data_IF_956749922622
#
_entry.id   IF_956749922622
#
_cell.length_a   1.000
_cell.length_b   1.000
_cell.length_c   1.000
_cell.angle_alpha   90.00
_cell.angle_beta   90.00
_cell.angle_gamma   90.00
#
_symmetry.space_group_name_H-M   'P 1'
#
loop_
_entity.id
_entity.type
_entity.pdbx_description
1 polymer ?
#
# COMPACT_ATOMS: atom_id res chain seq x y z
N UNK A 1 14.03 -93.95 -31.30
CA UNK A 1 15.07 -94.70 -30.15
C UNK A 1 15.91 -93.93 -29.18
N UNK A 2 15.28 -94.43 -28.22
CA UNK A 2 15.79 -93.63 -26.57
C UNK A 2 16.91 -93.48 -26.57
N UNK A 3 17.17 -92.46 -25.34
CA UNK A 3 17.81 -92.69 -24.84
C UNK A 3 18.05 -91.17 -24.13
N UNK A 4 17.38 -90.87 -22.88
CA UNK A 4 18.26 -90.80 -21.94
C UNK A 4 18.81 -89.67 -21.04
N UNK A 5 18.59 -88.98 -19.66
CA UNK A 5 19.28 -88.53 -18.66
C UNK A 5 19.39 -87.20 -18.27
N UNK A 6 17.86 -86.95 -17.36
CA UNK A 6 17.95 -87.10 -15.55
C UNK A 6 19.28 -85.89 -15.41
N UNK A 7 18.73 -84.90 -14.44
CA UNK A 7 18.44 -84.42 -13.19
C UNK A 7 19.65 -84.09 -12.30
N UNK A 8 19.51 -82.35 -12.34
CA UNK A 8 19.85 -81.80 -10.91
C UNK A 8 18.83 -80.75 -10.48
N UNK A 9 18.38 -80.82 -9.34
CA UNK A 9 17.95 -79.48 -8.71
C UNK A 9 18.61 -78.96 -7.96
N UNK A 10 18.43 -77.68 -8.24
CA UNK A 10 19.36 -76.48 -7.14
C UNK A 10 17.91 -75.02 -6.57
N UNK A 11 17.18 -75.67 -5.66
CA UNK A 11 16.32 -74.28 -4.80
C UNK A 11 17.24 -73.48 -4.58
N UNK A 12 16.10 -72.41 -5.15
CA UNK A 12 15.91 -70.66 -4.37
C UNK A 12 16.62 -70.71 -3.56
N UNK A 13 16.96 -69.19 -3.23
CA UNK A 13 16.74 -68.31 -2.38
C UNK A 13 17.26 -66.50 -2.93
N UNK A 14 16.19 -65.86 -3.29
CA UNK A 14 16.29 -65.00 -4.45
C UNK A 14 15.81 -64.05 -2.32
N UNK A 15 16.91 -63.47 -1.34
CA UNK A 15 16.15 -62.26 -0.77
C UNK A 15 16.41 -61.19 -1.08
N UNK A 16 14.94 -61.27 -1.52
CA UNK A 16 14.78 -59.49 -1.82
C UNK A 16 15.10 -59.00 -0.27
N UNK A 17 16.27 -57.80 -0.14
CA UNK A 17 16.65 -57.06 0.51
C UNK A 17 16.04 -55.53 0.17
N UNK A 18 14.38 -55.20 0.79
CA UNK A 18 13.89 -54.26 1.15
C UNK A 18 15.04 -52.82 1.16
N UNK A 19 15.21 -52.01 0.50
CA UNK A 19 16.29 -51.13 0.73
C UNK A 19 14.97 -49.96 0.72
N UNK A 20 15.11 -49.26 2.13
CA UNK A 20 14.30 -48.73 2.53
C UNK A 20 14.80 -47.34 2.42
N UNK A 21 14.83 -46.94 0.69
CA UNK A 21 15.50 -45.38 0.75
C UNK A 21 14.82 -44.51 1.60
N UNK A 22 15.41 -43.90 2.48
CA UNK A 22 14.82 -42.80 3.41
C UNK A 22 14.10 -41.82 2.47
N UNK A 23 12.53 -41.55 2.18
CA UNK A 23 11.51 -40.51 1.96
C UNK A 23 12.35 -39.33 1.92
N UNK A 24 13.10 -38.65 0.57
CA UNK A 24 13.05 -37.63 0.30
C UNK A 24 11.98 -36.67 0.53
N UNK A 25 11.99 -35.98 1.23
CA UNK A 25 10.90 -34.65 1.27
C UNK A 25 10.36 -34.40 -0.10
N UNK A 26 8.85 -34.87 -0.37
CA UNK A 26 8.74 -34.57 -1.76
C UNK A 26 8.31 -32.94 -1.62
N UNK A 27 8.83 -32.33 -3.34
CA UNK A 27 8.38 -30.95 -3.23
C UNK A 27 6.97 -30.50 -2.90
N UNK A 28 5.96 -31.07 -2.00
CA UNK A 28 4.94 -31.09 -1.77
C UNK A 28 4.78 -30.86 -0.02
N UNK A 29 5.78 -31.00 0.42
CA UNK A 29 5.77 -30.71 1.42
C UNK A 29 7.21 -29.62 2.25
N UNK A 30 7.73 -29.24 0.91
CA UNK A 30 8.59 -27.85 1.09
C UNK A 30 7.17 -26.93 0.42
N UNK A 31 6.59 -27.06 -0.33
CA UNK A 31 5.72 -26.19 -0.87
C UNK A 31 4.57 -25.57 0.08
N UNK A 32 4.21 -26.92 1.23
CA UNK A 32 3.34 -26.55 2.27
C UNK A 32 4.26 -25.58 3.48
N UNK A 33 5.84 -24.95 3.52
CA UNK A 33 6.60 -24.24 4.22
C UNK A 33 6.79 -22.85 3.61
N UNK A 34 6.57 -23.13 2.87
CA UNK A 34 6.47 -21.46 1.97
C UNK A 34 5.16 -20.42 2.30
N UNK A 35 5.76 -19.63 3.66
CA UNK A 35 4.47 -18.25 3.90
C UNK A 35 4.11 -17.99 2.16
N UNK A 36 2.41 -18.05 2.87
CA UNK A 36 1.69 -17.38 1.68
C UNK A 36 2.39 -15.97 1.39
N UNK A 37 2.32 -15.68 -0.34
CA UNK A 37 2.74 -14.45 -0.77
C UNK A 37 3.10 -13.17 -0.07
N UNK A 38 1.56 -13.15 0.94
CA UNK A 38 0.86 -11.72 1.21
C UNK A 38 1.95 -11.81 2.67
N UNK A 39 2.28 -12.49 3.52
CA UNK A 39 3.13 -12.89 4.36
C UNK A 39 4.19 -12.41 4.62
N UNK A 40 4.97 -12.78 3.20
CA UNK A 40 6.36 -12.10 2.99
C UNK A 40 6.39 -10.61 2.63
N UNK A 41 5.06 -10.01 2.22
CA UNK A 41 4.74 -8.41 1.65
C UNK A 41 4.37 -7.85 2.97
N UNK A 42 4.28 -8.56 3.94
CA UNK A 42 4.37 -7.99 5.34
C UNK A 42 2.65 -8.18 6.11
N UNK A 43 1.82 -8.13 5.42
CA UNK A 43 0.39 -8.09 5.59
C UNK A 43 -0.09 -9.53 6.38
N UNK A 44 -0.68 -9.64 7.23
CA UNK A 44 -1.48 -10.27 8.11
C UNK A 44 -2.37 -11.30 7.69
N UNK A 45 -3.43 -10.64 6.45
CA UNK A 45 -4.04 -11.86 6.02
C UNK A 45 -4.43 -11.56 4.40
N UNK A 46 -4.99 -12.22 3.49
CA UNK A 46 -5.37 -11.84 1.99
C UNK A 46 -6.24 -10.56 1.92
N UNK A 47 -6.98 -10.59 3.02
CA UNK A 47 -7.80 -9.37 3.12
C UNK A 47 -6.99 -8.18 3.13
N UNK A 48 -6.44 -7.83 3.92
CA UNK A 48 -5.48 -6.72 4.20
C UNK A 48 -4.40 -6.61 2.62
N UNK A 49 -3.92 -7.84 2.33
CA UNK A 49 -3.48 -7.65 1.13
C UNK A 49 -4.31 -6.97 0.23
N UNK A 50 -5.26 -7.49 -0.12
CA UNK A 50 -6.38 -6.89 -0.96
C UNK A 50 -6.50 -5.82 -1.30
N UNK A 51 -7.21 -5.25 0.00
CA UNK A 51 -7.62 -3.68 0.09
C UNK A 51 -6.75 -3.07 0.14
N UNK A 52 -5.65 -3.62 0.58
CA UNK A 52 -4.27 -2.53 0.40
C UNK A 52 -3.67 -2.28 -1.36
N UNK A 53 -3.84 -3.70 -2.13
CA UNK A 53 -3.56 -3.37 -3.12
C UNK A 53 -4.37 -2.62 -4.26
N UNK A 54 -5.88 -2.05 -3.72
CA UNK A 54 -6.77 -1.95 -4.10
C UNK A 54 -6.68 -0.62 -3.64
N UNK A 55 -5.87 0.55 -3.07
CA UNK A 55 -5.18 1.18 -2.58
C UNK A 55 -3.92 1.77 -3.02
N UNK A 56 -3.37 0.70 -3.73
CA UNK A 56 -2.12 0.96 -4.23
C UNK A 56 -1.21 0.89 -3.11
N UNK A 57 -1.24 0.72 -2.26
CA UNK A 57 -0.29 0.18 -1.02
C UNK A 57 0.70 -0.58 -0.50
N UNK A 58 1.92 -0.59 -0.17
CA UNK A 58 2.59 -1.81 0.64
C UNK A 58 1.62 -1.84 2.03
N UNK A 59 2.63 -2.76 2.51
CA UNK A 59 2.21 -3.46 4.05
C UNK A 59 2.02 -2.35 5.17
N UNK A 60 3.35 -1.96 4.67
CA UNK A 60 3.65 -0.68 5.70
C UNK A 60 2.60 0.77 5.56
N UNK A 61 2.69 1.14 4.33
CA UNK A 61 1.80 2.50 4.18
C UNK A 61 0.44 2.16 4.25
N UNK A 62 -0.31 0.64 4.19
CA UNK A 62 -1.35 0.12 4.82
C UNK A 62 -2.08 0.25 6.66
N UNK A 63 -1.32 -0.02 7.04
CA UNK A 63 -1.38 -0.45 8.38
C UNK A 63 -1.12 0.83 9.03
N UNK A 64 -0.40 1.67 8.58
CA UNK A 64 -0.18 3.27 9.07
C UNK A 64 -0.96 4.47 8.40
N UNK A 65 -1.83 3.98 7.50
CA UNK A 65 -2.55 5.20 6.82
C UNK A 65 -1.86 5.90 6.33
N UNK A 66 -0.41 5.89 5.72
CA UNK A 66 0.41 7.18 4.76
C UNK A 66 0.77 6.38 3.97
N UNK A 67 1.26 7.00 3.02
CA UNK A 67 1.63 7.26 1.39
C UNK A 67 3.05 7.88 1.45
N UNK A 68 3.83 6.87 1.33
CA UNK A 68 5.40 7.10 1.35
C UNK A 68 6.30 7.48 0.26
N UNK A 69 5.22 6.75 -0.92
CA UNK A 69 5.75 6.99 -2.41
C UNK A 69 4.14 7.10 -3.14
N UNK A 70 4.54 7.93 -4.31
CA UNK A 70 3.10 7.69 -5.45
C UNK A 70 3.89 7.88 -6.53
N UNK A 71 3.52 6.72 -7.06
CA UNK A 71 3.75 6.75 -8.73
C UNK A 71 3.41 8.13 -9.43
N UNK A 72 4.78 8.32 -10.37
CA UNK A 72 4.40 9.34 -11.06
C UNK A 72 4.82 10.87 -10.20
N UNK A 73 5.28 10.97 -8.94
CA UNK A 73 5.89 11.62 -8.00
C UNK A 73 6.84 11.66 -7.91
N UNK A 74 8.36 12.48 -8.46
CA UNK A 74 9.98 12.52 -7.86
C UNK A 74 9.64 12.72 -6.84
N UNK A 75 10.60 12.11 -5.81
CA UNK A 75 10.69 12.45 -4.64
C UNK A 75 9.48 12.72 -3.63
N UNK A 76 8.96 12.31 -3.95
CA UNK A 76 7.15 12.29 -3.06
C UNK A 76 7.63 11.80 -1.56
N UNK A 77 7.25 13.31 -0.59
CA UNK A 77 6.97 13.94 0.56
C UNK A 77 6.41 12.37 1.06
N UNK A 78 6.92 11.82 2.22
CA UNK A 78 5.84 10.90 3.15
C UNK A 78 5.06 11.69 3.41
N UNK A 79 3.48 11.25 3.89
CA UNK A 79 2.11 11.75 4.18
C UNK A 79 1.16 10.78 4.95
N UNK A 80 0.81 10.98 6.15
CA UNK A 80 -0.32 10.24 6.70
C UNK A 80 -1.34 11.34 7.50
N UNK A 81 -2.25 10.25 7.64
CA UNK A 81 -2.99 11.58 8.78
C UNK A 81 -2.47 11.47 10.42
N UNK A 82 -2.28 13.01 10.50
CA UNK A 82 -1.90 13.62 11.76
C UNK A 82 -3.25 14.44 12.52
N UNK A 83 -3.44 13.20 14.22
CA UNK A 83 -4.44 13.63 14.65
C UNK A 83 -5.61 13.35 14.68
N UNK A 84 -6.67 14.22 15.77
CA UNK A 84 -8.07 14.13 14.81
C UNK A 84 -8.84 14.84 13.88
N UNK A 85 -9.72 14.58 13.26
CA UNK A 85 -10.73 14.92 12.06
C UNK A 85 -11.63 15.86 12.85
N UNK A 86 -11.49 16.87 12.43
CA UNK A 86 -12.96 17.50 12.86
C UNK A 86 -13.95 17.76 11.79
N UNK A 87 -14.91 17.05 12.27
CA UNK A 87 -16.07 17.72 11.29
C UNK A 87 -17.21 18.51 11.33
N UNK A 88 -17.20 19.68 10.78
CA UNK A 88 -17.84 21.00 10.36
C UNK A 88 -17.52 21.55 11.97
N UNK A 89 -16.32 21.50 12.29
CA UNK A 89 -15.99 22.16 13.52
C UNK A 89 -15.96 21.19 14.99
N UNK A 90 -16.70 19.90 14.42
CA UNK A 90 -16.47 19.14 16.14
C UNK A 90 -15.21 18.45 16.11
N UNK A 91 -15.13 17.61 16.90
CA UNK A 91 -13.59 16.82 16.67
C UNK A 91 -14.27 15.96 16.80
N UNK A 92 -13.91 14.68 15.94
CA UNK A 92 -14.50 12.66 15.85
C UNK A 92 -12.87 12.28 15.84
N UNK A 93 -13.53 10.74 16.50
CA UNK A 93 -12.80 9.71 16.22
C UNK A 93 -12.89 9.27 14.83
N UNK A 94 -13.47 9.44 13.89
CA UNK A 94 -13.27 9.25 12.63
C UNK A 94 -11.60 9.45 11.80
N UNK A 95 -11.56 8.33 11.20
CA UNK A 95 -10.03 8.14 10.29
C UNK A 95 -10.04 8.70 9.20
N UNK A 96 -9.56 9.30 8.27
CA UNK A 96 -9.93 9.23 6.56
C UNK A 96 -9.12 8.07 6.10
N UNK A 97 -9.28 7.85 5.02
CA UNK A 97 -8.45 6.43 4.42
C UNK A 97 -7.58 7.33 3.11
N UNK A 98 -6.48 6.95 3.57
CA UNK A 98 -5.55 7.27 2.21
C UNK A 98 -5.58 6.31 1.23
N UNK A 99 -5.52 6.77 -0.10
CA UNK A 99 -4.76 5.52 -0.73
C UNK A 99 -3.73 6.53 -2.08
N UNK A 100 -2.71 5.89 -2.78
CA UNK A 100 -2.30 6.42 -4.44
C UNK A 100 -3.21 7.06 -5.03
N UNK A 101 -3.32 8.06 -5.77
CA UNK A 101 -3.95 8.52 -7.00
C UNK A 101 -3.27 7.81 -7.82
N UNK A 102 -4.28 7.64 -9.25
CA UNK A 102 -3.57 6.71 -10.78
C UNK A 102 -2.72 7.98 -11.08
N UNK A 103 -1.50 7.23 -11.95
CA UNK A 103 -0.64 7.96 -12.89
C UNK A 103 -1.25 9.34 -13.57
N UNK A 104 -2.65 9.23 -13.99
CA UNK A 104 -3.05 10.52 -14.80
C UNK A 104 -3.08 11.73 -13.88
N UNK A 105 -3.61 11.46 -12.64
CA UNK A 105 -3.80 12.42 -11.57
C UNK A 105 -2.27 13.08 -10.80
N UNK A 106 -1.86 11.91 -10.93
CA UNK A 106 -0.36 12.51 -10.45
C UNK A 106 1.09 13.12 -11.20
N UNK A 107 0.42 12.43 -12.43
CA UNK A 107 1.16 13.95 -13.42
C UNK A 107 0.54 15.41 -13.92
N UNK A 108 -0.79 15.56 -13.83
CA UNK A 108 -1.94 16.41 -13.43
C UNK A 108 -1.51 17.48 -12.32
N UNK A 109 -1.37 16.57 -11.01
CA UNK A 109 -0.48 17.08 -9.96
C UNK A 109 0.74 17.95 -10.18
N UNK A 110 1.72 17.27 -11.03
CA UNK A 110 3.05 17.79 -11.17
C UNK A 110 2.91 19.31 -11.75
N UNK A 111 2.05 18.78 -12.97
CA UNK A 111 1.55 20.21 -13.64
C UNK A 111 1.09 21.39 -13.16
N UNK A 112 0.07 21.09 -12.26
CA UNK A 112 -0.92 22.67 -11.31
C UNK A 112 0.53 22.83 -10.22
N UNK A 113 1.08 21.63 -9.67
CA UNK A 113 2.42 22.14 -9.27
C UNK A 113 3.38 23.83 -9.12
N UNK A 114 3.64 23.19 -10.46
CA UNK A 114 4.87 23.85 -11.37
C UNK A 114 3.98 25.11 -12.19
N UNK A 115 2.49 24.71 -12.23
CA UNK A 115 1.82 26.48 -12.93
C UNK A 115 1.68 26.89 -11.49
N UNK A 116 1.98 26.76 -9.95
CA UNK A 116 1.44 27.81 -9.13
C UNK A 116 2.96 28.30 -8.28
N UNK A 117 4.21 27.92 -9.94
CA UNK A 117 5.84 28.11 -9.13
C UNK A 117 6.40 27.08 -8.21
N UNK A 118 5.63 26.39 -7.67
CA UNK A 118 6.12 25.18 -6.45
C UNK A 118 6.51 24.00 -6.82
N UNK A 119 6.97 23.29 -5.96
CA UNK A 119 7.27 22.33 -5.62
C UNK A 119 6.04 20.93 -5.25
N UNK A 120 5.92 20.27 -6.11
CA UNK A 120 4.88 18.94 -5.51
C UNK A 120 5.01 18.33 -4.19
N UNK A 121 5.09 18.41 -3.28
CA UNK A 121 4.98 18.13 -2.38
C UNK A 121 4.67 16.19 -2.28
N UNK A 122 3.42 15.88 -2.53
CA UNK A 122 2.77 14.76 -2.80
C UNK A 122 1.25 14.84 -3.46
N UNK A 123 0.96 13.81 -3.81
CA UNK A 123 -0.44 13.95 -3.98
C UNK A 123 -1.41 12.77 -3.42
N UNK A 124 -2.39 12.82 -2.70
CA UNK A 124 -2.92 11.84 -1.88
C UNK A 124 -4.49 11.69 -1.94
N UNK A 125 -5.02 10.62 -2.39
CA UNK A 125 -6.29 10.35 -2.46
C UNK A 125 -6.94 10.02 -1.04
N UNK A 126 -7.54 11.25 -0.83
CA UNK A 126 -8.51 11.39 0.71
C UNK A 126 -9.94 11.09 0.57
N UNK A 127 -10.33 9.96 1.05
CA UNK A 127 -11.60 9.89 1.98
C UNK A 127 -12.30 9.78 3.13
N UNK A 128 -13.05 9.97 3.02
CA UNK A 128 -13.73 10.25 4.59
C UNK A 128 -15.20 9.04 4.95
N UNK A 129 -15.00 7.49 5.25
CA UNK A 129 -15.75 6.95 5.20
C UNK A 129 -16.61 7.01 6.02
N UNK A 130 -18.15 6.70 6.28
CA UNK A 130 -19.07 7.17 6.66
C UNK A 130 -19.68 8.05 7.23
N UNK A 131 -18.87 9.92 6.74
CA UNK A 131 -19.48 10.90 7.37
C UNK A 131 -19.90 11.33 6.46
N UNK A 132 -21.06 12.29 6.93
CA UNK A 132 -21.47 13.35 5.93
C UNK A 132 -20.95 14.95 6.90
N UNK A 133 -20.40 16.12 5.58
CA UNK A 133 -19.53 16.82 6.25
C UNK A 133 -19.92 17.87 5.19
N UNK A 134 -20.38 19.10 5.65
CA UNK A 134 -19.73 19.96 4.41
C UNK A 134 -18.43 20.42 4.61
N UNK A 135 -17.68 20.92 5.53
CA UNK A 135 -16.12 20.60 5.74
C UNK A 135 -15.80 19.77 6.84
N UNK A 136 -14.01 18.81 6.27
CA UNK A 136 -13.71 18.19 7.26
C UNK A 136 -12.53 19.02 7.03
N UNK A 137 -11.72 19.56 8.94
CA UNK A 137 -10.47 20.11 9.05
C UNK A 137 -9.55 18.56 9.48
N UNK A 138 -8.51 18.33 8.04
CA UNK A 138 -7.73 17.14 8.30
C UNK A 138 -6.33 18.21 8.90
N UNK A 139 -5.38 17.58 9.80
CA UNK A 139 -4.35 17.89 9.56
C UNK A 139 -3.39 16.39 9.05
N UNK A 140 -2.27 16.82 7.91
CA UNK A 140 -1.84 16.03 7.67
C UNK A 140 -0.47 15.68 8.37
N UNK A 141 0.09 14.41 8.45
CA UNK A 141 1.56 14.72 8.45
C UNK A 141 2.25 14.83 7.37
N UNK A 142 3.07 15.80 7.30
CA UNK A 142 4.30 15.65 6.20
C UNK A 142 5.94 16.08 6.18
N UNK A 143 6.31 14.47 6.32
CA UNK A 143 7.61 14.45 6.83
C UNK A 143 9.02 14.99 5.99
N UNK A 144 9.08 15.79 7.16
CA UNK A 144 10.49 16.63 6.99
C UNK A 144 9.89 17.75 6.25
N UNK A 145 8.80 18.32 6.68
CA UNK A 145 8.24 19.54 6.15
C UNK A 145 8.91 20.83 7.00
N UNK A 146 9.86 21.88 6.96
CA UNK A 146 10.29 22.78 7.58
C UNK A 146 9.52 24.12 8.01
N UNK A 147 9.21 24.25 8.60
CA UNK A 147 8.40 25.13 9.65
C UNK A 147 8.72 26.96 8.98
N UNK A 148 7.35 27.18 9.05
CA UNK A 148 7.55 28.48 7.68
C UNK A 148 7.34 28.59 6.32
N UNK A 149 7.54 26.91 5.87
CA UNK A 149 7.51 26.82 4.26
C UNK A 149 5.82 27.52 4.37
N UNK A 150 6.07 27.96 3.07
CA UNK A 150 4.48 28.49 2.53
C UNK A 150 4.38 27.40 1.54
N UNK A 151 2.64 26.70 2.04
CA UNK A 151 2.04 25.45 1.22
C UNK A 151 0.96 26.07 0.67
N UNK A 152 0.86 25.87 -0.47
CA UNK A 152 -0.56 25.90 -1.13
C UNK A 152 -1.39 24.48 -1.29
N UNK A 153 -2.57 24.23 -1.22
CA UNK A 153 -3.16 22.61 -1.73
C UNK A 153 -4.24 23.03 -2.91
N UNK A 154 -4.13 22.02 -3.65
CA UNK A 154 -5.27 21.76 -4.30
C UNK A 154 -6.27 20.57 -4.25
N UNK A 155 -7.34 20.66 -4.33
CA UNK A 155 -8.18 19.31 -5.00
C UNK A 155 -8.93 18.71 -6.04
N UNK A 156 -8.40 17.56 -6.47
CA UNK A 156 -8.76 17.21 -7.76
C UNK A 156 -10.47 16.91 -7.63
N UNK A 157 -11.40 18.22 -8.02
CA UNK A 157 -12.77 17.57 -8.53
C UNK A 157 -12.98 17.88 -9.70
N UNK A 158 -13.93 17.00 -10.41
CA UNK A 158 -14.69 16.72 -11.34
C UNK A 158 -13.61 17.64 -12.68
N UNK A 159 -12.21 16.78 -12.95
CA UNK A 159 -11.55 17.10 -13.63
C UNK A 159 -10.56 18.22 -13.71
N UNK A 160 -10.71 19.05 -12.51
CA UNK A 160 -10.30 20.43 -12.17
C UNK A 160 -9.31 20.43 -10.77
N UNK A 161 -8.29 21.10 -10.61
CA UNK A 161 -8.09 21.73 -9.52
C UNK A 161 -8.62 22.69 -9.04
N UNK A 162 -9.33 22.52 -7.54
CA UNK A 162 -9.48 23.74 -7.04
C UNK A 162 -8.83 24.48 -5.80
N UNK A 163 -8.89 25.35 -5.49
CA UNK A 163 -8.28 25.80 -4.58
C UNK A 163 -8.66 25.00 -3.23
N UNK A 164 -7.80 24.33 -1.96
CA UNK A 164 -7.96 24.50 -0.57
C UNK A 164 -7.48 25.20 0.18
N UNK A 165 -8.22 25.47 1.11
CA UNK A 165 -8.18 26.67 2.61
C UNK A 165 -6.69 25.37 3.31
N UNK A 166 -5.98 26.62 3.37
CA UNK A 166 -4.80 26.01 4.28
C UNK A 166 -5.04 26.93 5.50
N UNK A 167 -5.18 25.87 6.94
CA UNK A 167 -5.59 26.72 8.16
C UNK A 167 -4.66 27.01 8.96
N UNK A 168 -3.72 26.13 8.05
CA UNK A 168 -2.43 26.21 8.96
C UNK A 168 -1.53 25.24 8.49
N UNK A 169 0.23 26.25 7.80
CA UNK A 169 1.30 24.97 7.90
C UNK A 169 2.53 25.25 8.56
N UNK A 170 2.66 24.57 9.60
CA UNK A 170 3.81 24.03 10.37
C UNK A 170 4.90 23.00 10.14
N UNK A 171 6.37 22.95 10.89
CA UNK A 171 6.59 22.26 10.88
C UNK A 171 5.95 20.35 10.92
N UNK A 172 6.76 19.46 9.81
CA UNK A 172 5.98 18.17 9.93
C UNK A 172 4.25 18.28 9.34
N UNK A 173 3.70 19.24 9.46
CA UNK A 173 2.45 19.10 9.53
C UNK A 173 1.83 20.42 8.50
N UNK A 174 -0.04 20.17 8.15
CA UNK A 174 -0.46 20.56 7.54
C UNK A 174 -1.91 20.49 7.46
N UNK A 175 -2.81 21.54 7.69
CA UNK A 175 -4.07 21.35 8.60
C UNK A 175 -4.45 22.03 6.94
N UNK A 176 -5.61 21.12 6.71
CA UNK A 176 -6.49 21.52 5.11
C UNK A 176 -8.11 21.52 5.95
N UNK A 177 -8.77 22.40 5.21
CA UNK A 177 -10.64 22.36 5.22
C UNK A 177 -10.90 21.65 4.11
N UNK A 178 -11.12 20.52 3.44
CA UNK A 178 -11.73 19.73 2.69
C UNK A 178 -13.21 19.68 2.95
N UNK A 179 -13.79 20.05 1.62
CA UNK A 179 -15.14 19.99 1.11
C UNK A 179 -15.65 18.77 0.70
N UNK A 180 -14.96 18.10 -0.12
CA UNK A 180 -15.24 16.88 -0.61
C UNK A 180 -14.06 15.73 -0.46
N UNK A 181 -14.60 14.30 -0.62
CA UNK A 181 -13.32 13.36 -0.74
C UNK A 181 -12.68 13.17 -1.89
N UNK A 182 -11.55 12.54 -2.15
CA UNK A 182 -10.67 12.82 -3.48
C UNK A 182 -9.38 13.19 -3.52
N UNK A 183 -8.79 13.23 -4.90
CA UNK A 183 -6.65 13.28 -4.53
C UNK A 183 -6.58 15.10 -4.04
N UNK A 184 -5.84 15.16 -3.27
CA UNK A 184 -5.73 16.39 -2.35
C UNK A 184 -4.04 16.93 -2.89
N UNK A 185 -3.49 17.90 -3.47
CA UNK A 185 -2.16 17.83 -4.28
C UNK A 185 -1.66 19.28 -2.82
N UNK A 186 -0.34 18.92 -2.54
CA UNK A 186 0.10 19.61 -1.65
C UNK A 186 1.42 20.03 -2.24
N UNK A 187 1.22 21.67 -2.05
CA UNK A 187 2.83 22.51 -2.94
C UNK A 187 3.49 23.45 -2.06
N UNK A 188 4.85 23.31 -1.98
CA UNK A 188 5.64 24.01 -1.36
C UNK A 188 5.71 25.45 -2.70
N UNK A 189 5.06 26.49 -1.92
CA UNK A 189 5.57 27.76 -2.70
C UNK A 189 6.64 28.18 -2.46
N UNK A 190 7.65 28.89 -3.67
CA UNK A 190 9.04 29.53 -3.22
C UNK A 190 8.88 30.48 -2.02
#
# INVERSE_FOLDING_TARGET
>A
MKKFMALFATSVLFASMTVSAAGSPSAAVVASTAPAAYVSEGFADAGAAQAAAARGMSAGEYYNNAIVATPGVPNAVPMGQGGKILINGVPTNLTASLSKVNSAVATSAVAQAAGLGGSLLNVVNVTFPGANYSVATINFYVKGLAGGTKVAARQYVNGVWVEVEVVEARADHVVLNLKSSGPVALVALP
#
